data_IF_185141386842
#
_entry.id   IF_185141386842
#
_cell.length_a   1.000
_cell.length_b   1.000
_cell.length_c   1.000
_cell.angle_alpha   90.00
_cell.angle_beta   90.00
_cell.angle_gamma   90.00
#
_symmetry.space_group_name_H-M   'P 1'
#
loop_
_entity.id
_entity.type
_entity.pdbx_description
1 polymer ?
#
# COMPACT_ATOMS: atom_id res chain seq x y z
N UNK A 1 -33.41 -2.89 -18.64
CA UNK A 1 -32.30 -4.20 -18.46
C UNK A 1 -31.17 -3.06 -18.38
N UNK A 2 -31.11 -2.86 -17.22
CA UNK A 2 -29.50 -2.10 -17.56
C UNK A 2 -29.04 -1.55 -15.74
N UNK A 3 -29.44 -2.44 -15.03
CA UNK A 3 -29.16 -2.79 -13.50
C UNK A 3 -27.84 -3.64 -12.93
N UNK A 4 -28.19 -4.29 -13.70
CA UNK A 4 -27.41 -5.89 -13.45
C UNK A 4 -25.53 -5.94 -13.78
N UNK A 5 -25.47 -5.00 -14.70
CA UNK A 5 -24.01 -5.00 -15.12
C UNK A 5 -23.08 -4.28 -14.46
N UNK A 6 -24.08 -3.26 -13.29
CA UNK A 6 -22.63 -2.25 -12.35
C UNK A 6 -22.72 -3.23 -11.16
N UNK A 7 -23.29 -4.05 -10.65
CA UNK A 7 -22.96 -4.90 -9.40
C UNK A 7 -22.34 -6.07 -10.01
N UNK A 8 -21.87 -6.47 -11.20
CA UNK A 8 -20.93 -7.84 -11.27
C UNK A 8 -19.30 -6.92 -11.23
N UNK A 9 -19.46 -6.09 -11.86
CA UNK A 9 -17.68 -5.08 -11.81
C UNK A 9 -17.54 -5.24 -11.01
N UNK A 10 -17.88 -5.29 -9.33
CA UNK A 10 -17.42 -4.19 -8.43
C UNK A 10 -17.40 -5.29 -7.37
N UNK A 11 -17.70 -6.34 -7.54
CA UNK A 11 -18.00 -7.65 -6.94
C UNK A 11 -16.96 -8.29 -7.46
N UNK A 12 -16.19 -8.36 -8.93
CA UNK A 12 -15.04 -8.67 -9.60
C UNK A 12 -13.95 -8.13 -8.88
N UNK A 13 -13.48 -6.94 -8.37
CA UNK A 13 -12.50 -5.97 -8.34
C UNK A 13 -12.16 -6.81 -6.89
N UNK A 14 -12.69 -7.21 -5.60
CA UNK A 14 -12.67 -7.87 -4.43
C UNK A 14 -12.46 -9.18 -4.47
N UNK A 15 -12.29 -9.75 -5.41
CA UNK A 15 -12.30 -11.12 -5.46
C UNK A 15 -11.23 -12.00 -6.55
N UNK A 16 -10.44 -11.04 -6.97
CA UNK A 16 -9.22 -11.16 -8.05
C UNK A 16 -7.86 -11.82 -7.27
N UNK A 17 -7.69 -12.91 -7.50
CA UNK A 17 -5.94 -13.38 -6.68
C UNK A 17 -5.08 -12.68 -6.57
N UNK A 18 -5.06 -12.00 -5.24
CA UNK A 18 -3.93 -10.94 -5.13
C UNK A 18 -2.54 -11.50 -5.51
N UNK A 19 -1.92 -12.48 -6.15
CA UNK A 19 -1.23 -12.86 -7.12
C UNK A 19 -1.01 -12.59 -8.74
N UNK A 20 -2.12 -12.30 -8.70
CA UNK A 20 -2.81 -11.88 -10.00
C UNK A 20 -2.38 -9.70 -9.86
N UNK A 21 -3.25 -9.69 -9.50
CA UNK A 21 -3.31 -8.27 -9.14
C UNK A 21 -2.17 -7.58 -8.89
N UNK A 22 -0.71 -8.31 -7.94
CA UNK A 22 0.51 -8.12 -7.74
C UNK A 22 1.75 -8.38 -9.16
N UNK A 23 0.89 -9.21 -10.16
CA UNK A 23 2.01 -9.60 -11.26
C UNK A 23 2.47 -8.51 -11.97
N UNK A 24 2.33 -7.66 -12.04
CA UNK A 24 3.34 -6.44 -12.58
C UNK A 24 4.48 -5.94 -11.40
N UNK A 25 5.61 -6.02 -12.06
CA UNK A 25 7.01 -5.70 -10.78
C UNK A 25 6.21 -4.32 -10.34
N UNK A 26 5.85 -3.31 -10.93
CA UNK A 26 6.06 -1.87 -10.33
C UNK A 26 4.69 -1.80 -9.63
N UNK A 27 3.93 -2.94 -9.18
CA UNK A 27 2.66 -2.52 -8.33
C UNK A 27 3.04 -2.28 -7.13
N UNK A 28 2.18 -1.56 -6.44
CA UNK A 28 2.12 -1.82 -4.80
C UNK A 28 0.46 -2.05 -4.05
N UNK A 29 0.92 -2.16 -2.87
CA UNK A 29 -0.18 -1.80 -2.44
C UNK A 29 -0.38 -0.37 -1.38
N UNK A 30 -1.18 0.16 -1.39
CA UNK A 30 -1.20 1.47 -0.28
C UNK A 30 -2.29 1.67 0.27
N UNK A 31 -2.35 1.65 1.56
CA UNK A 31 -3.37 1.97 2.58
C UNK A 31 -3.31 4.16 2.25
N UNK A 32 -4.66 4.35 2.47
CA UNK A 32 -4.56 5.60 2.05
C UNK A 32 -5.31 6.17 3.65
N UNK A 33 -5.22 7.71 3.71
CA UNK A 33 -5.58 8.27 5.10
C UNK A 33 -7.24 8.02 5.30
N UNK A 34 -7.96 6.99 4.24
CA UNK A 34 -9.27 7.39 4.02
C UNK A 34 -9.90 6.09 4.13
N UNK A 35 -8.80 4.92 4.60
CA UNK A 35 -8.91 3.72 5.32
C UNK A 35 -9.22 2.32 4.01
N UNK A 36 -9.06 3.06 2.90
CA UNK A 36 -9.16 2.19 1.87
C UNK A 36 -7.52 1.31 1.50
N UNK A 37 -7.30 -0.20 1.53
CA UNK A 37 -6.41 -0.69 0.60
C UNK A 37 -6.68 -0.35 -0.71
N UNK A 38 -5.66 -0.38 -1.49
CA UNK A 38 -5.70 0.35 -3.24
C UNK A 38 -4.58 -0.08 -3.55
N UNK A 39 -4.55 -1.25 -4.57
CA UNK A 39 -3.73 -1.69 -5.17
C UNK A 39 -3.52 -0.58 -6.58
N UNK A 40 -2.00 -0.60 -6.96
CA UNK A 40 -2.00 0.39 -8.06
C UNK A 40 -0.92 -0.31 -9.05
N UNK A 41 -1.20 -0.42 -10.37
CA UNK A 41 -0.40 -1.09 -11.27
C UNK A 41 0.59 0.43 -11.74
N UNK A 42 1.76 -0.29 -12.38
CA UNK A 42 2.44 0.75 -12.96
C UNK A 42 2.26 2.39 -13.57
N UNK A 43 0.78 2.07 -14.31
CA UNK A 43 0.45 3.15 -14.41
C UNK A 43 -0.29 4.14 -13.64
N UNK A 44 0.05 4.00 -12.29
CA UNK A 44 -0.59 4.13 -11.14
C UNK A 44 -2.26 4.64 -10.91
N UNK A 45 -2.81 3.20 -11.63
CA UNK A 45 -4.19 2.99 -11.88
C UNK A 45 -4.26 2.89 -10.46
N UNK A 46 -5.72 2.05 -9.98
CA UNK A 46 -6.20 1.36 -9.11
C UNK A 46 -7.22 -0.11 -10.12
N UNK A 47 -6.06 -1.06 -9.54
CA UNK A 47 -6.77 -2.43 -9.93
C UNK A 47 -7.56 -3.49 -9.05
N UNK A 48 -7.31 -2.85 -7.80
CA UNK A 48 -7.75 -3.47 -6.97
C UNK A 48 -8.22 -3.15 -5.53
N UNK A 49 -9.18 -2.80 -4.80
CA UNK A 49 -9.32 -2.51 -3.20
C UNK A 49 -9.72 -3.18 -2.57
N UNK A 50 -9.66 -3.11 -1.07
CA UNK A 50 -10.27 -3.86 -0.02
C UNK A 50 -10.42 -2.36 1.29
N UNK A 51 -11.80 -2.34 1.87
CA UNK A 51 -12.43 -1.12 2.61
C UNK A 51 -11.70 -1.77 4.00
N UNK A 52 -11.10 -1.24 4.93
CA UNK A 52 -10.76 -1.94 5.87
C UNK A 52 -11.54 -1.01 6.92
N UNK A 53 -11.71 -2.11 7.93
CA UNK A 53 -12.35 -1.90 9.14
C UNK A 53 -11.48 -1.30 10.32
N UNK A 54 -12.12 -0.43 11.12
CA UNK A 54 -11.31 -0.22 12.04
C UNK A 54 -10.23 -1.12 12.51
N UNK A 55 -10.22 -2.31 12.96
CA UNK A 55 -9.74 -3.26 13.88
C UNK A 55 -8.28 -3.89 12.57
N UNK A 56 -9.26 -3.78 11.63
CA UNK A 56 -7.20 -3.69 10.28
C UNK A 56 -7.25 -3.30 10.26
N UNK A 57 -7.34 -1.88 10.57
CA UNK A 57 -6.18 -0.35 9.77
C UNK A 57 -5.20 -0.93 11.53
N UNK A 58 -5.82 -1.36 12.92
CA UNK A 58 -5.25 -1.03 13.96
C UNK A 58 -4.21 -2.15 13.80
N UNK A 59 -4.38 -3.65 13.44
CA UNK A 59 -3.99 -4.77 13.20
C UNK A 59 -2.83 -4.28 12.18
N UNK A 60 -3.14 -3.87 11.02
CA UNK A 60 -2.18 -3.21 9.82
C UNK A 60 -0.82 -2.90 10.59
N UNK A 61 -1.18 -1.65 11.05
CA UNK A 61 -0.19 -0.41 11.74
C UNK A 61 0.45 -1.22 12.66
N UNK A 62 -0.29 -2.15 13.89
CA UNK A 62 0.76 -2.70 15.00
C UNK A 62 1.75 -3.67 14.50
N UNK A 63 1.14 -4.79 13.02
CA UNK A 63 2.07 -5.53 13.01
C UNK A 63 3.41 -5.04 11.86
N UNK A 64 3.03 -3.34 11.85
CA UNK A 64 4.08 -2.57 10.52
C UNK A 64 5.23 -2.39 11.20
N UNK A 65 6.21 -2.35 10.38
CA UNK A 65 7.72 -2.08 10.46
C UNK A 65 7.70 -0.04 10.75
N UNK A 66 6.41 0.35 11.34
CA UNK A 66 6.61 1.55 11.46
C UNK A 66 7.17 1.97 12.64
N UNK A 67 7.81 3.51 12.93
CA UNK A 67 7.98 3.89 14.26
C UNK A 67 6.78 4.13 15.41
N UNK A 68 7.24 4.05 16.31
CA UNK A 68 6.23 4.30 17.50
C UNK A 68 5.17 6.04 17.14
N UNK A 69 6.23 6.76 16.42
CA UNK A 69 5.71 8.07 16.39
C UNK A 69 4.63 8.00 14.81
N UNK A 70 5.36 6.93 13.79
CA UNK A 70 4.38 7.08 12.68
C UNK A 70 3.09 5.87 13.62
N UNK A 71 3.24 5.25 13.71
CA UNK A 71 2.27 4.57 14.05
C UNK A 71 1.15 4.85 14.69
N UNK A 72 1.44 5.85 16.27
CA UNK A 72 0.34 7.17 16.61
C UNK A 72 -0.36 7.89 15.57
N UNK A 73 0.65 8.40 15.12
CA UNK A 73 0.18 9.45 13.48
C UNK A 73 -0.87 8.71 12.87
N UNK A 74 -0.76 7.66 12.52
CA UNK A 74 -1.61 6.83 11.64
C UNK A 74 -2.99 6.06 12.56
N UNK A 75 -2.86 6.18 13.94
CA UNK A 75 -3.78 5.40 14.78
C UNK A 75 -4.58 6.71 14.86
N UNK A 76 -4.47 7.97 15.14
CA UNK A 76 -5.04 8.89 15.06
C UNK A 76 -5.59 9.50 13.87
N UNK A 77 -5.34 9.58 12.42
CA UNK A 77 -5.91 9.57 11.84
C UNK A 77 -7.03 8.69 11.10
N UNK A 78 -6.85 7.51 11.27
CA UNK A 78 -7.79 6.36 11.33
C UNK A 78 -8.95 6.18 12.28
N UNK A 79 -8.59 7.41 13.60
CA UNK A 79 -9.63 7.09 14.60
C UNK A 79 -10.91 7.40 14.40
N UNK A 80 -11.58 8.29 13.37
CA UNK A 80 -12.74 8.91 12.92
C UNK A 80 -12.78 8.33 11.25
N UNK A 81 -12.52 7.62 10.57
CA UNK A 81 -12.58 7.33 9.36
C UNK A 81 -13.71 5.60 9.00
N UNK A 82 -14.51 6.41 8.82
CA UNK A 82 -15.62 4.82 8.32
C UNK A 82 -15.20 4.72 6.56
N UNK A 83 -14.49 3.95 6.40
CA UNK A 83 -14.03 3.09 4.95
C UNK A 83 -15.34 3.11 4.08
N UNK A 84 -16.93 2.83 4.73
CA UNK A 84 -17.67 2.33 4.18
C UNK A 84 -18.23 3.90 3.16
N UNK A 85 -17.96 4.78 3.85
CA UNK A 85 -18.57 6.57 3.48
C UNK A 85 -17.86 6.58 2.08
N UNK A 86 -16.73 6.03 2.05
CA UNK A 86 -15.66 6.47 0.87
C UNK A 86 -16.22 6.18 -1.09
N UNK A 87 -16.67 7.05 -1.29
CA UNK A 87 -17.30 6.77 -2.76
C UNK A 87 -16.62 5.81 -3.75
N UNK A 88 -17.31 4.92 -4.53
CA UNK A 88 -16.62 4.12 -5.75
C UNK A 88 -15.66 5.05 -6.67
N UNK A 89 -16.14 6.37 -7.01
CA UNK A 89 -15.27 7.23 -7.40
C UNK A 89 -13.82 7.61 -7.40
N UNK A 90 -14.00 7.91 -5.51
CA UNK A 90 -12.75 8.26 -4.93
C UNK A 90 -11.43 6.98 -4.86
N UNK A 91 -12.42 5.51 -4.63
CA UNK A 91 -11.58 5.02 -4.66
C UNK A 91 -11.08 4.73 -5.70
N UNK A 92 -10.87 4.92 -6.58
CA UNK A 92 -10.22 4.60 -7.92
C UNK A 92 -10.02 5.99 -8.27
N UNK A 93 -10.12 7.10 -7.92
CA UNK A 93 -9.51 8.26 -8.25
C UNK A 93 -9.57 9.11 -6.84
N UNK A 94 -8.55 8.17 -5.87
CA UNK A 94 -7.95 9.55 -5.00
C UNK A 94 -7.65 10.48 -5.56
N UNK A 95 -7.77 11.73 -4.21
CA UNK A 95 -7.44 12.54 -4.00
C UNK A 95 -6.23 12.80 -3.90
N UNK A 96 -4.92 13.74 -4.25
CA UNK A 96 -3.22 13.39 -4.10
C UNK A 96 -3.47 14.09 -2.42
N UNK A 97 -4.20 14.35 -1.99
CA UNK A 97 -3.74 14.31 -0.54
C UNK A 97 -3.56 12.84 0.22
N UNK A 98 -4.55 12.13 -0.02
CA UNK A 98 -4.56 10.16 0.46
C UNK A 98 -3.33 9.55 -0.45
N UNK A 99 -2.63 10.48 -1.56
CA UNK A 99 -1.52 9.54 -2.30
C UNK A 99 -0.14 9.85 -1.49
N UNK A 100 0.65 8.65 -1.83
CA UNK A 100 2.09 8.63 -1.42
C UNK A 100 2.27 9.65 -1.96
N UNK A 101 3.71 10.87 -1.86
CA UNK A 101 4.35 12.00 -2.56
C UNK A 101 4.58 11.58 -3.66
N UNK A 102 5.12 10.67 -4.16
CA UNK A 102 5.75 10.35 -5.30
C UNK A 102 4.81 10.11 -6.56
N UNK A 103 3.43 10.19 -6.01
CA UNK A 103 2.25 9.79 -7.20
C UNK A 103 1.74 11.03 -7.37
N UNK A 104 1.87 12.14 -6.15
CA UNK A 104 0.88 13.11 -6.48
C UNK A 104 2.07 14.20 -6.66
N UNK A 105 2.32 14.57 -8.07
CA UNK A 105 3.04 14.95 -9.01
C UNK A 105 3.88 16.46 -8.22
N UNK A 106 5.17 16.25 -7.93
CA UNK A 106 5.94 16.77 -7.13
C UNK A 106 7.68 16.95 -7.32
N UNK A 107 8.01 17.81 -7.60
CA UNK A 107 9.31 17.67 -8.28
C UNK A 107 10.20 17.08 -6.80
N UNK A 108 9.94 17.47 -5.41
CA UNK A 108 10.38 17.42 -4.53
C UNK A 108 10.54 15.74 -3.80
N UNK A 109 9.19 14.67 -5.21
CA UNK A 109 9.26 13.38 -4.46
C UNK A 109 10.37 12.95 -5.36
N UNK A 110 10.56 13.16 -6.37
CA UNK A 110 11.63 12.67 -6.76
C UNK A 110 12.88 12.47 -6.12
N UNK A 111 13.17 13.84 -6.19
CA UNK A 111 14.71 13.82 -4.90
C UNK A 111 14.61 13.00 -3.70
N UNK A 112 13.53 12.69 -3.01
CA UNK A 112 13.19 12.12 -1.96
C UNK A 112 12.99 10.42 -2.50
N UNK A 113 12.63 10.40 -3.62
CA UNK A 113 12.48 9.41 -3.85
C UNK A 113 14.03 8.31 -3.91
N UNK A 114 14.88 9.43 -4.80
CA UNK A 114 16.80 9.07 -4.93
C UNK A 114 16.60 8.54 -3.99
N UNK A 115 16.84 9.68 -2.75
CA UNK A 115 17.72 9.34 -1.13
C UNK A 115 17.12 8.29 -0.73
N UNK A 116 15.70 7.69 -0.85
CA UNK A 116 15.55 6.64 -0.41
C UNK A 116 15.44 5.45 -0.93
N UNK A 117 15.81 5.16 -2.13
CA UNK A 117 17.01 4.05 -3.01
C UNK A 117 17.96 3.75 -2.63
N UNK A 118 19.18 5.38 -2.06
CA UNK A 118 20.15 4.83 -1.74
C UNK A 118 20.12 4.31 -0.42
N UNK A 119 19.04 4.87 0.52
CA UNK A 119 19.20 4.23 1.92
C UNK A 119 18.67 2.94 1.69
N UNK A 120 18.19 2.09 0.40
CA UNK A 120 17.60 0.80 0.58
C UNK A 120 18.43 0.00 0.22
N UNK A 121 19.70 0.37 -0.81
CA UNK A 121 21.19 -0.21 -0.74
C UNK A 121 22.35 -0.62 0.16
N UNK A 122 21.45 -0.05 1.73
CA UNK A 122 22.68 0.09 2.41
C UNK A 122 21.90 -0.59 3.63
N UNK A 123 20.56 -1.51 3.30
CA UNK A 123 20.33 -2.38 4.55
C UNK A 123 20.28 -4.14 4.09
N UNK A 124 22.04 -4.82 4.34
CA UNK A 124 22.12 -5.89 4.61
C UNK A 124 21.42 -6.71 5.92
N UNK A 125 20.58 -7.40 5.31
CA UNK A 125 19.56 -8.18 6.00
C UNK A 125 20.60 -9.65 6.54
N UNK A 126 20.45 -10.31 7.83
CA UNK A 126 21.27 -11.29 7.82
C UNK A 126 19.95 -12.39 7.48
N UNK A 127 20.83 -13.64 7.08
CA UNK A 127 20.14 -14.79 6.56
C UNK A 127 19.41 -15.71 7.82
N UNK A 128 18.77 -15.55 8.36
CA UNK A 128 18.17 -16.85 9.09
C UNK A 128 17.43 -17.43 9.03
N UNK A 129 16.62 -18.89 9.36
CA UNK A 129 15.17 -19.87 8.63
C UNK A 129 14.18 -19.56 9.41
N UNK A 130 13.72 -18.74 10.88
CA UNK A 130 12.44 -18.60 11.56
C UNK A 130 11.71 -17.53 11.18
N UNK A 131 10.84 -17.01 10.71
CA UNK A 131 9.70 -15.80 10.26
C UNK A 131 10.26 -14.97 8.90
N UNK A 132 9.51 -15.64 8.04
CA UNK A 132 9.51 -15.25 7.00
C UNK A 132 8.72 -14.00 6.70
N UNK A 133 8.07 -13.76 7.48
CA UNK A 133 7.04 -12.35 7.39
C UNK A 133 7.97 -11.20 7.98
N UNK A 134 8.45 -11.74 9.58
CA UNK A 134 9.50 -10.70 9.92
C UNK A 134 10.69 -10.41 9.28
N UNK A 135 11.13 -11.26 7.97
CA UNK A 135 12.59 -10.35 7.34
C UNK A 135 11.50 -9.89 6.31
N UNK A 136 10.66 -9.97 5.55
CA UNK A 136 9.74 -9.00 4.98
C UNK A 136 9.56 -7.77 5.35
N UNK A 137 9.36 -7.63 6.38
CA UNK A 137 8.53 -6.34 7.07
C UNK A 137 9.95 -5.33 7.27
N UNK A 138 11.06 -6.06 7.25
CA UNK A 138 12.17 -5.16 7.17
C UNK A 138 13.04 -4.58 6.07
N UNK A 139 12.36 -5.10 5.33
CA UNK A 139 12.73 -4.60 3.61
C UNK A 139 11.82 -3.42 3.17
N UNK A 140 12.85 -2.37 3.02
CA UNK A 140 11.74 -1.13 2.58
C UNK A 140 11.83 -1.09 1.30
N UNK A 141 10.77 -0.76 0.31
CA UNK A 141 10.58 -0.87 -1.24
C UNK A 141 9.84 0.41 -1.60
N UNK A 142 9.75 0.76 -3.07
CA UNK A 142 9.19 1.64 -3.50
C UNK A 142 8.46 0.78 -4.65
N UNK A 143 8.80 -0.16 -5.00
CA UNK A 143 7.65 -1.24 -5.69
C UNK A 143 7.57 -2.33 -5.33
N UNK A 144 7.34 -3.54 -5.38
CA UNK A 144 6.86 -4.75 -5.50
C UNK A 144 7.61 -5.37 -6.26
N UNK A 145 8.55 -4.94 -7.14
CA UNK A 145 10.06 -5.52 -7.94
C UNK A 145 10.99 -6.15 -6.26
N UNK A 146 11.13 -4.72 -6.01
CA UNK A 146 12.19 -4.99 -4.50
C UNK A 146 11.90 -6.26 -4.00
N UNK A 147 10.39 -6.13 -3.53
CA UNK A 147 10.47 -7.42 -2.35
C UNK A 147 10.16 -8.71 -3.41
N UNK A 148 9.99 -8.58 -4.41
CA UNK A 148 10.25 -9.81 -5.45
C UNK A 148 11.61 -10.64 -5.29
N UNK A 149 13.01 -9.71 -5.60
CA UNK A 149 14.19 -9.74 -5.09
C UNK A 149 14.75 -10.62 -3.57
N UNK A 150 13.92 -10.31 -3.07
CA UNK A 150 14.15 -10.76 -1.51
C UNK A 150 13.16 -11.94 -1.46
N UNK A 151 12.43 -12.07 -2.23
CA UNK A 151 11.42 -13.53 -2.12
C UNK A 151 10.61 -12.94 -1.44
N UNK A 152 10.03 -11.87 -1.36
CA UNK A 152 8.70 -11.23 0.03
C UNK A 152 7.86 -11.21 -1.51
N UNK A 153 6.34 -11.17 -0.74
CA UNK A 153 5.28 -11.10 -1.92
C UNK A 153 5.15 -8.94 -2.81
N UNK A 154 4.83 -8.63 -1.86
CA UNK A 154 4.42 -7.20 -2.24
C UNK A 154 5.13 -6.09 -1.74
N UNK A 155 5.06 -4.87 -2.11
CA UNK A 155 5.51 -3.50 -1.40
C UNK A 155 3.76 -2.60 -0.74
N UNK A 156 4.07 -2.92 0.46
CA UNK A 156 2.70 -2.19 1.19
C UNK A 156 2.81 -0.70 1.68
N UNK A 157 2.37 0.36 1.31
CA UNK A 157 2.75 1.78 1.80
C UNK A 157 1.40 2.36 2.20
N UNK A 158 2.36 2.87 3.59
CA UNK A 158 0.58 3.83 4.12
C UNK A 158 0.33 5.04 4.37
N UNK A 159 -0.22 5.52 4.07
CA UNK A 159 -1.06 6.81 4.43
C UNK A 159 0.06 7.47 3.21
N UNK A 160 1.11 8.74 3.55
CA UNK A 160 1.76 9.60 2.81
C UNK A 160 2.90 9.18 3.23
N UNK A 161 3.56 7.46 3.22
CA UNK A 161 5.03 7.45 3.09
C UNK A 161 5.04 7.08 1.77
N UNK A 162 6.42 7.39 1.09
CA UNK A 162 6.97 7.35 -0.06
C UNK A 162 7.55 5.89 -0.08
N UNK A 163 8.06 5.80 1.17
CA UNK A 163 8.87 4.19 1.38
C UNK A 163 7.55 3.44 1.77
N UNK A 164 7.23 1.72 1.28
CA UNK A 164 6.85 0.84 1.49
C UNK A 164 7.66 -0.06 2.22
N UNK A 165 6.95 -0.94 2.54
CA UNK A 165 7.54 -2.26 3.54
C UNK A 165 7.15 -3.53 2.69
N UNK A 166 8.16 -4.79 2.69
CA UNK A 166 7.46 -5.88 1.93
C UNK A 166 6.98 -6.55 2.73
N UNK A 167 5.14 -6.85 2.39
CA UNK A 167 4.54 -8.26 3.18
C UNK A 167 3.40 -8.92 2.20
#
# INVERSE_FOLDING_TARGET
QQEHSRSYSSALAENKDKRTLYGNEMSFEHIGNDGISRIFNEAGEVVGYTRLTRDQLLAEVATSPLTEQEKKHQIQLWNKIDSSQVSIQQIYHPSEDLLPPMMADSEGSSLELEISKQQIANVLVPRTPRGWQDRCKKIRCVSSSACWEEKCFACKKVGRNILGYCG
#
